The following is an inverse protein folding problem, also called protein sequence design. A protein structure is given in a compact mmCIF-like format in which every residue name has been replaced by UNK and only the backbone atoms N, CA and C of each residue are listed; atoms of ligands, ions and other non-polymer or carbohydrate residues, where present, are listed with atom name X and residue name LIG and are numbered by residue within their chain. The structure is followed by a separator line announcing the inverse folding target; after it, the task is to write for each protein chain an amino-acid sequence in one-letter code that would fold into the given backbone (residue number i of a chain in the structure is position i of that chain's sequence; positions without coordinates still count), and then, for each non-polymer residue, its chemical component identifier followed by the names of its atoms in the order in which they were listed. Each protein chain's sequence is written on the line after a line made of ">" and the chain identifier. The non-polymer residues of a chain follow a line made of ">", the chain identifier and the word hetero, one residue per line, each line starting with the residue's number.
data_IF_657523384656
#
_entry.id   IF_657523384656
#
_cell.length_a   1.000
_cell.length_b   1.000
_cell.length_c   1.000
_cell.angle_alpha   90.00
_cell.angle_beta   90.00
_cell.angle_gamma   90.00
#
_symmetry.space_group_name_H-M   'P 1'
#
loop_
_entity.id
_entity.type
_entity.pdbx_description
1 polymer ?
#
# COMPACT_ATOMS: atom_id res chain seq x y z
N UNK A 1 -4.78 -23.38 -4.55
CA UNK A 1 -4.37 -22.31 -2.91
C UNK A 1 -5.29 -21.36 -3.91
N UNK A 2 -6.02 -20.31 -3.35
CA UNK A 2 -6.31 -19.25 -4.06
C UNK A 2 -5.51 -18.50 -3.60
N UNK A 3 -5.37 -17.56 -5.33
CA UNK A 3 -3.90 -16.49 -5.15
C UNK A 3 -4.83 -15.66 -4.57
N UNK A 4 -4.07 -14.89 -3.38
CA UNK A 4 -4.47 -13.90 -2.67
C UNK A 4 -5.14 -12.70 -3.41
N UNK A 5 -5.90 -12.21 -3.45
CA UNK A 5 -6.45 -11.07 -3.68
C UNK A 5 -4.92 -10.14 -4.60
N UNK A 6 -4.86 -10.03 -6.13
CA UNK A 6 -3.24 -9.68 -6.38
C UNK A 6 -3.11 -7.74 -5.97
N UNK A 7 -2.43 -7.81 -4.55
CA UNK A 7 -2.49 -6.51 -4.14
C UNK A 7 -0.64 -6.75 -4.60
N UNK A 8 -0.97 -5.41 -5.19
CA UNK A 8 0.55 -5.24 -6.07
C UNK A 8 1.71 -4.40 -5.14
N UNK A 9 2.48 -5.30 -4.26
CA UNK A 9 3.55 -4.33 -3.58
C UNK A 9 4.58 -3.49 -3.97
N UNK A 10 4.42 -1.67 -3.71
CA UNK A 10 5.26 -1.01 -3.89
C UNK A 10 6.11 -0.90 -2.87
N UNK A 11 7.42 -0.04 -3.21
CA UNK A 11 8.12 0.30 -2.81
C UNK A 11 8.60 1.50 -2.65
N UNK A 12 8.83 2.73 -1.48
CA UNK A 12 8.99 4.10 -1.59
C UNK A 12 10.05 3.96 -0.63
N UNK A 13 11.36 4.69 -1.13
CA UNK A 13 12.56 5.00 -0.35
C UNK A 13 12.58 6.39 0.00
N UNK A 14 12.43 6.56 1.92
CA UNK A 14 12.40 7.68 2.14
C UNK A 14 13.86 8.48 3.22
N UNK A 15 13.65 9.39 2.67
CA UNK A 15 15.19 10.55 3.44
C UNK A 15 16.37 10.01 2.28
N UNK A 16 16.22 9.80 1.37
CA UNK A 16 17.70 9.75 0.95
C UNK A 16 18.66 10.55 -0.32
N UNK A 17 19.47 10.79 -0.37
CA UNK A 17 20.18 12.21 -0.73
C UNK A 17 20.24 12.08 -2.62
N UNK A 18 20.11 11.06 -2.74
CA UNK A 18 20.15 11.05 -4.37
C UNK A 18 19.11 9.59 -5.19
N UNK A 19 18.39 9.69 -6.33
CA UNK A 19 17.86 8.76 -6.99
C UNK A 19 18.37 7.25 -7.04
N UNK A 20 20.09 7.64 -7.16
CA UNK A 20 20.78 6.26 -7.04
C UNK A 20 20.92 5.20 -5.99
N UNK A 21 21.11 6.22 -4.69
CA UNK A 21 21.43 5.42 -3.52
C UNK A 21 19.55 4.75 -2.91
N UNK A 22 18.77 5.82 -3.98
CA UNK A 22 16.81 5.19 -3.61
C UNK A 22 17.17 3.76 -4.48
N UNK A 23 17.55 3.64 -5.26
CA UNK A 23 17.48 2.54 -6.20
C UNK A 23 18.19 1.19 -5.79
N UNK A 24 19.87 1.76 -5.30
CA UNK A 24 20.79 0.72 -4.72
C UNK A 24 19.95 -0.16 -3.54
N UNK A 25 19.11 1.01 -2.53
CA UNK A 25 18.64 0.34 -1.97
C UNK A 25 17.38 -0.54 -1.71
N UNK A 26 16.34 0.06 -2.71
CA UNK A 26 15.35 -0.74 -3.28
C UNK A 26 15.82 -2.56 -4.09
N UNK A 27 16.87 -2.12 -4.77
CA UNK A 27 17.73 -3.71 -5.26
C UNK A 27 17.64 -4.22 -4.47
N UNK A 28 18.55 -3.81 -3.35
CA UNK A 28 18.75 -5.05 -1.75
C UNK A 28 17.46 -5.65 -1.33
N UNK A 29 16.25 -4.69 -1.31
CA UNK A 29 14.95 -5.23 -0.70
C UNK A 29 14.29 -6.36 -1.64
N UNK A 30 14.38 -5.75 -2.70
CA UNK A 30 14.10 -6.62 -3.86
C UNK A 30 14.95 -7.93 -4.13
N UNK A 31 15.71 -7.78 -3.93
CA UNK A 31 16.99 -9.43 -3.68
C UNK A 31 16.58 -10.36 -2.65
N UNK A 32 15.91 -9.78 -1.75
CA UNK A 32 15.77 -10.27 -0.36
C UNK A 32 14.21 -11.11 -0.76
N UNK A 33 13.45 -10.02 -0.65
CA UNK A 33 11.98 -10.42 -0.80
C UNK A 33 12.00 -11.50 -2.02
N UNK A 34 12.18 -11.30 -2.80
CA UNK A 34 12.39 -12.61 -4.42
C UNK A 34 13.07 -14.00 -3.81
N UNK A 35 13.73 -14.05 -2.91
CA UNK A 35 14.51 -15.19 -2.28
C UNK A 35 13.43 -16.02 -1.28
N UNK A 36 13.29 -15.10 -0.28
CA UNK A 36 12.07 -15.53 0.77
C UNK A 36 11.04 -15.48 0.58
N UNK A 37 10.01 -14.23 -0.60
CA UNK A 37 8.62 -14.32 -0.32
C UNK A 37 8.32 -14.60 -1.72
N UNK A 38 9.48 -14.90 -3.06
CA UNK A 38 9.11 -15.38 -3.91
C UNK A 38 8.11 -13.75 -4.75
N UNK A 39 8.38 -12.67 -4.44
CA UNK A 39 7.94 -11.70 -4.65
C UNK A 39 8.74 -10.77 -4.65
N UNK A 40 8.85 -9.43 -5.94
CA UNK A 40 9.62 -8.42 -6.63
C UNK A 40 8.97 -7.41 -6.40
N UNK A 41 8.62 -6.73 -5.79
CA UNK A 41 8.05 -5.31 -4.99
C UNK A 41 8.64 -4.39 -6.33
N UNK A 42 7.73 -3.33 -7.13
CA UNK A 42 8.69 -2.19 -7.70
C UNK A 42 8.61 -0.76 -7.00
N UNK A 43 9.42 -0.47 -7.27
CA UNK A 43 9.79 0.97 -6.59
C UNK A 43 9.17 2.25 -7.36
N UNK A 44 8.01 2.36 -6.72
CA UNK A 44 6.72 3.42 -6.52
C UNK A 44 7.54 4.78 -6.25
N UNK A 45 8.66 5.35 -5.91
CA UNK A 45 9.66 6.15 -5.86
C UNK A 45 10.11 6.87 -5.04
N UNK A 46 11.07 7.85 -4.95
CA UNK A 46 11.84 8.42 -3.28
C UNK A 46 11.58 9.63 -3.06
N UNK A 47 11.47 9.45 -1.91
CA UNK A 47 11.80 10.90 -0.78
C UNK A 47 13.13 11.34 -0.81
N UNK A 48 13.34 12.49 -1.14
CA UNK A 48 14.83 13.14 -0.69
C UNK A 48 14.79 13.92 1.00
N UNK A 49 16.01 13.73 1.83
CA UNK A 49 15.76 14.19 3.10
C UNK A 49 15.32 15.64 2.84
N UNK A 50 14.66 16.01 3.44
CA UNK A 50 13.79 17.99 3.63
C UNK A 50 13.84 18.24 4.68
N UNK A 51 14.44 19.47 4.71
CA UNK A 51 14.61 20.20 6.71
C UNK A 51 13.12 20.86 6.65
N UNK A 52 12.23 20.86 5.54
CA UNK A 52 11.27 21.38 5.77
C UNK A 52 10.22 20.44 6.30
N UNK A 53 10.26 19.23 5.84
CA UNK A 53 9.79 17.53 6.80
C UNK A 53 9.28 17.77 8.49
N UNK A 54 10.85 18.18 9.07
CA UNK A 54 10.90 18.61 10.13
C UNK A 54 10.56 19.43 10.99
N UNK A 55 10.17 21.02 10.10
CA UNK A 55 9.48 21.89 10.54
C UNK A 55 8.33 21.11 10.38
N UNK A 56 7.51 20.53 9.52
CA UNK A 56 6.09 20.33 8.92
C UNK A 56 5.70 19.92 10.50
N UNK A 57 6.39 18.52 10.63
CA UNK A 57 6.26 17.51 12.05
C UNK A 57 5.75 18.90 13.08
N UNK A 58 6.78 19.80 13.37
CA UNK A 58 6.55 20.60 14.66
C UNK A 58 5.84 21.51 14.71
N UNK A 59 5.54 21.88 13.33
CA UNK A 59 4.21 22.69 13.41
C UNK A 59 2.63 22.45 12.76
N UNK A 60 2.97 21.33 12.89
CA UNK A 60 1.71 20.14 13.18
C UNK A 60 1.14 20.89 11.82
N UNK A 61 1.42 21.13 10.37
CA UNK A 61 0.86 21.67 9.45
C UNK A 61 1.76 21.03 8.31
N UNK A 62 1.63 19.89 7.49
CA UNK A 62 1.27 19.01 6.36
C UNK A 62 2.41 19.90 5.76
N UNK A 63 3.38 19.25 4.95
CA UNK A 63 4.95 19.61 4.39
C UNK A 63 4.80 20.24 3.15
N UNK A 64 3.31 19.77 2.35
CA UNK A 64 2.94 20.20 0.90
C UNK A 64 2.07 21.44 1.59
N UNK A 65 1.40 21.83 2.18
CA UNK A 65 0.66 23.28 2.87
C UNK A 65 1.91 24.09 2.95
N UNK A 66 2.52 23.68 4.42
CA UNK A 66 3.57 24.38 4.64
C UNK A 66 4.74 25.21 4.07
N UNK A 67 5.21 23.98 3.19
CA UNK A 67 6.37 24.46 2.37
C UNK A 67 6.16 23.56 0.74
N UNK A 68 5.36 24.23 -0.45
CA UNK A 68 4.81 24.10 -1.12
C UNK A 68 5.71 23.69 -2.06
N UNK A 69 7.34 24.19 -2.16
CA UNK A 69 8.40 24.39 -3.16
C UNK A 69 9.42 23.48 -2.37
N UNK A 70 9.17 23.15 -1.21
CA UNK A 70 10.44 21.78 -1.00
C UNK A 70 10.50 20.69 -1.46
N UNK A 71 11.83 20.36 -1.62
CA UNK A 71 12.14 19.03 -2.65
C UNK A 71 11.08 17.37 -2.20
N UNK A 72 10.81 17.41 -1.21
CA UNK A 72 9.70 16.71 -0.70
C UNK A 72 8.17 16.56 -1.43
N UNK A 73 7.91 18.37 -1.44
CA UNK A 73 6.57 18.46 -2.09
C UNK A 73 6.43 17.97 -3.51
N UNK A 74 6.07 19.19 -4.52
CA UNK A 74 5.90 18.41 -5.96
C UNK A 74 6.87 17.63 -6.44
N UNK A 75 8.02 17.69 -6.70
CA UNK A 75 8.78 17.09 -6.88
C UNK A 75 9.16 15.64 -6.89
N UNK A 76 8.22 15.34 -5.29
CA UNK A 76 8.49 13.65 -4.81
C UNK A 76 7.15 13.11 -4.67
N UNK A 77 6.16 13.62 -3.80
CA UNK A 77 5.09 13.25 -3.31
C UNK A 77 4.16 13.44 -4.35
N UNK A 78 4.41 14.66 -5.07
CA UNK A 78 3.58 15.21 -5.99
C UNK A 78 3.57 14.08 -7.12
N UNK A 79 4.77 13.79 -7.94
CA UNK A 79 5.16 13.16 -8.46
C UNK A 79 4.91 11.36 -8.41
N UNK A 80 4.76 11.34 -6.92
CA UNK A 80 4.06 9.58 -6.21
C UNK A 80 2.99 9.55 -6.47
N UNK A 81 1.81 10.25 -5.90
CA UNK A 81 0.67 10.84 -6.37
C UNK A 81 0.18 10.54 -7.96
N UNK A 82 0.85 11.28 -8.67
CA UNK A 82 -0.19 10.97 -10.23
C UNK A 82 0.21 9.78 -10.57
N UNK A 83 1.82 8.90 -9.96
CA UNK A 83 1.99 7.77 -10.54
C UNK A 83 0.39 7.00 -9.96
N UNK A 84 0.42 6.66 -8.83
CA UNK A 84 -0.60 5.94 -8.44
C UNK A 84 -1.75 6.41 -8.77
N UNK A 85 -2.09 7.27 -8.73
CA UNK A 85 -3.84 7.66 -9.59
C UNK A 85 -4.11 6.87 -10.77
N UNK A 86 -2.77 7.38 -11.53
CA UNK A 86 -2.57 6.18 -13.56
C UNK A 86 -2.57 5.03 -13.08
N UNK A 87 -2.11 4.41 -12.08
CA UNK A 87 -1.80 2.96 -12.11
C UNK A 87 -2.43 2.17 -11.23
N UNK A 88 -3.76 2.88 -10.68
CA UNK A 88 -4.83 2.08 -10.07
C UNK A 88 -5.28 1.14 -10.81
N UNK A 89 -5.46 -0.74 -10.08
CA UNK A 89 -5.86 -1.36 -10.89
C UNK A 89 -7.35 -1.47 -10.76
N UNK A 90 -8.18 -1.94 -12.08
CA UNK A 90 -9.35 -1.91 -12.38
C UNK A 90 -9.64 -2.60 -11.29
N UNK A 91 -11.06 -2.36 -10.47
CA UNK A 91 -11.89 -3.01 -9.54
C UNK A 91 -12.81 -4.07 -9.76
N UNK A 92 -12.93 -4.85 -11.47
CA UNK A 92 -13.40 -5.79 -11.68
C UNK A 92 -13.52 -7.40 -11.24
N UNK A 93 -11.75 -7.51 -10.67
CA UNK A 93 -11.35 -8.97 -10.56
C UNK A 93 -11.21 -9.50 -9.21
N UNK A 94 -11.22 -8.52 -7.99
CA UNK A 94 -10.97 -8.98 -6.64
C UNK A 94 -12.85 -8.23 -5.94
N UNK A 95 -12.76 -9.53 -4.69
CA UNK A 95 -14.33 -8.68 -3.69
C UNK A 95 -13.85 -7.39 -3.60
N UNK A 96 -14.78 -7.08 -3.47
CA UNK A 96 -14.64 -5.41 -2.68
C UNK A 96 -14.11 -4.90 -1.74
N UNK A 97 -13.17 -4.04 -1.11
CA UNK A 97 -12.43 -3.90 -0.17
C UNK A 97 -13.53 -4.35 1.33
N UNK A 98 -14.63 -3.95 1.55
CA UNK A 98 -15.12 -4.21 2.47
C UNK A 98 -15.73 -6.10 3.10
N UNK A 99 -15.99 -6.46 1.93
CA UNK A 99 -16.04 -7.72 1.59
C UNK A 99 -15.03 -8.59 2.37
N UNK A 100 -13.85 -7.91 2.19
CA UNK A 100 -12.42 -8.40 2.83
C UNK A 100 -12.35 -8.09 3.95
N UNK A 101 -12.59 -6.83 4.21
CA UNK A 101 -12.43 -6.14 5.38
C UNK A 101 -13.45 -7.12 6.58
N UNK A 102 -14.43 -7.04 6.31
CA UNK A 102 -15.70 -7.97 6.83
C UNK A 102 -16.11 -9.04 6.36
N UNK A 103 -15.77 -10.13 6.18
CA UNK A 103 -15.97 -11.02 5.77
C UNK A 103 -17.76 -11.59 6.53
N UNK A 104 -18.62 -11.49 5.49
CA UNK A 104 -19.88 -12.23 6.85
C UNK A 104 -19.64 -13.77 7.37
N UNK A 105 -19.86 -13.64 8.44
CA UNK A 105 -20.08 -14.77 9.06
C UNK A 105 -21.19 -16.01 8.78
N UNK A 106 -20.92 -16.92 7.67
CA UNK A 106 -22.30 -17.39 7.75
C UNK A 106 -22.80 -18.06 8.89
N UNK A 107 -23.38 -17.55 9.46
CA UNK A 107 -24.25 -18.23 10.74
C UNK A 107 -25.59 -18.95 10.43
N UNK A 108 -25.73 -19.59 9.41
CA UNK A 108 -26.63 -20.65 9.13
C UNK A 108 -26.51 -21.74 10.09
N UNK A 109 -26.80 -21.77 11.13
CA UNK A 109 -26.93 -23.06 11.63
C UNK A 109 -28.66 -23.76 11.24
N UNK A 110 -28.22 -24.90 10.59
CA UNK A 110 -30.10 -25.48 9.94
C UNK A 110 -30.56 -25.78 10.90
N UNK A 111 -31.40 -24.71 11.61
CA UNK A 111 -32.64 -25.23 12.56
C UNK A 111 -33.84 -25.82 11.64
N UNK A 112 -33.25 -27.41 11.91
CA UNK A 112 -34.19 -28.02 10.97
C UNK A 112 -34.75 -29.44 12.70
N UNK A 113 -35.65 -28.21 13.15
CA UNK A 113 -36.62 -28.52 14.13
C UNK A 113 -37.72 -30.06 13.53
N UNK A 114 -36.97 -31.18 13.71
CA UNK A 114 -37.53 -32.49 12.96
C UNK A 114 -38.64 -32.86 14.23
N UNK A 115 -40.19 -32.80 13.76
CA UNK A 115 -40.90 -33.17 14.47
C UNK A 115 -40.96 -34.73 15.14
N UNK A 116 -41.76 -35.01 16.26
CA UNK A 116 -40.77 -36.07 16.72
C UNK A 116 -41.69 -37.31 16.52
N UNK A 117 -41.97 -38.99 16.23
CA UNK A 117 -41.91 -39.79 15.64
C UNK A 117 -43.59 -40.13 17.01
N UNK A 118 -44.82 -40.03 15.93
CA UNK A 118 -46.05 -40.67 16.38
C UNK A 118 -46.22 -41.86 15.78
N UNK A 119 -46.53 -42.18 17.24
CA UNK A 119 -46.40 -43.98 17.22
C UNK A 119 -47.45 -44.92 16.03
#
# INVERSE_FOLDING_TARGET
>A
MPRGTGTQLLTLVNRVDSARAARDIHQRLARTTRIFLESEPSLAGWIPDDPEMARAIHDRTPVLVQAPDSPAGPGALGQLATRLVYHSPDSNDSPSFFNRLFPQSDNEEPVHGKPPPTD
#
